data_IF_168195858727
#
_entry.id   IF_168195858727
#
_cell.length_a   1.000
_cell.length_b   1.000
_cell.length_c   1.000
_cell.angle_alpha   90.00
_cell.angle_beta   90.00
_cell.angle_gamma   90.00
#
_symmetry.space_group_name_H-M   'P 1'
#
loop_
_entity.id
_entity.type
_entity.pdbx_description
1 polymer ?
#
# COMPACT_ATOMS: atom_id res chain seq x y z
N UNK A 1 11.51 1.68 8.80
CA UNK A 1 11.36 2.45 8.22
C UNK A 1 9.83 3.68 8.95
N UNK A 2 10.51 5.18 8.99
CA UNK A 2 9.77 6.25 9.35
C UNK A 2 8.53 6.25 8.10
N UNK A 3 7.72 6.88 8.32
CA UNK A 3 6.89 7.77 7.75
C UNK A 3 7.21 8.74 6.78
N UNK A 4 7.56 8.92 5.35
CA UNK A 4 7.52 9.59 4.19
C UNK A 4 6.33 10.79 3.51
N UNK A 5 6.74 11.79 3.20
CA UNK A 5 5.68 12.31 2.42
C UNK A 5 5.77 12.27 0.79
N UNK A 6 6.57 11.58 0.72
CA UNK A 6 6.96 10.73 -0.83
C UNK A 6 6.96 9.71 -0.94
N UNK A 7 6.66 8.03 -0.84
CA UNK A 7 7.12 6.92 -0.80
C UNK A 7 6.99 6.66 -2.38
N UNK A 8 8.49 5.94 -2.62
CA UNK A 8 8.07 4.71 -3.70
C UNK A 8 8.94 3.78 -3.31
N UNK A 9 7.57 2.53 -4.14
CA UNK A 9 8.30 1.25 -3.89
C UNK A 9 9.27 0.48 -4.36
N UNK A 10 10.40 -0.27 -4.09
CA UNK A 10 11.52 -0.86 -4.53
C UNK A 10 11.27 -1.06 -5.63
N UNK A 11 11.46 -1.04 -6.75
CA UNK A 11 11.63 -1.48 -8.05
C UNK A 11 10.27 -0.74 -8.92
N UNK A 12 9.33 0.13 -8.37
CA UNK A 12 8.30 0.94 -8.89
C UNK A 12 8.72 2.15 -9.37
N UNK A 13 8.57 2.44 -10.80
CA UNK A 13 8.49 3.84 -11.31
C UNK A 13 8.09 4.94 -10.92
N UNK A 14 6.60 4.84 -10.04
CA UNK A 14 5.84 5.62 -9.27
C UNK A 14 6.23 6.14 -8.17
N UNK A 15 6.17 7.21 -7.85
CA UNK A 15 5.87 7.80 -6.44
C UNK A 15 4.59 8.28 -5.92
N UNK A 16 4.20 7.26 -5.04
CA UNK A 16 3.08 8.16 -3.81
C UNK A 16 3.20 8.88 -2.77
N UNK A 17 2.50 9.77 -2.81
CA UNK A 17 2.17 10.87 -1.55
C UNK A 17 0.70 10.59 -1.40
N UNK A 18 0.21 10.90 -0.15
CA UNK A 18 -1.11 11.03 0.84
C UNK A 18 -1.49 12.53 -0.18
N UNK A 19 -3.20 12.34 -0.38
CA UNK A 19 -3.77 13.24 -0.91
C UNK A 19 -4.36 14.39 -0.13
N UNK A 20 -3.66 15.13 0.09
CA UNK A 20 -4.76 16.86 0.96
C UNK A 20 -5.65 16.63 1.48
N UNK A 21 -6.30 16.47 0.21
CA UNK A 21 -8.18 16.18 0.78
C UNK A 21 -8.55 14.86 1.08
N UNK A 22 -7.55 13.94 1.78
CA UNK A 22 -7.81 13.09 2.56
C UNK A 22 -8.56 12.99 3.70
N UNK A 23 -9.65 12.27 3.87
CA UNK A 23 -10.72 12.18 4.91
C UNK A 23 -10.08 10.87 5.83
N UNK A 24 -10.20 10.88 7.32
CA UNK A 24 -10.74 9.72 8.12
C UNK A 24 -11.18 8.57 7.69
N UNK A 25 -12.40 9.19 7.48
CA UNK A 25 -13.52 8.26 7.48
C UNK A 25 -13.47 7.43 5.78
N UNK A 26 -12.92 8.04 4.83
CA UNK A 26 -12.50 7.29 3.40
C UNK A 26 -11.60 6.21 4.09
N UNK A 27 -10.51 6.50 4.57
CA UNK A 27 -9.61 5.55 5.08
C UNK A 27 -10.42 3.97 5.67
N UNK A 28 -11.18 4.24 6.45
CA UNK A 28 -11.78 3.51 7.53
C UNK A 28 -13.08 2.72 6.40
N UNK A 29 -13.68 3.45 4.94
CA UNK A 29 -14.39 2.93 4.25
C UNK A 29 -13.94 1.89 3.00
N UNK A 30 -12.70 1.80 2.84
CA UNK A 30 -11.82 1.41 2.09
C UNK A 30 -10.89 0.12 2.66
N UNK A 31 -11.44 -0.16 4.48
CA UNK A 31 -10.63 -0.46 5.24
C UNK A 31 -9.38 -1.00 5.60
N UNK A 32 -8.98 0.61 6.22
CA UNK A 32 -8.05 0.65 6.86
C UNK A 32 -7.94 0.13 8.49
N UNK A 33 -7.52 -0.09 8.63
CA UNK A 33 -7.43 -0.50 10.31
C UNK A 33 -6.90 0.54 11.29
N UNK A 34 -7.50 0.97 12.25
CA UNK A 34 -7.15 1.82 13.32
C UNK A 34 -6.26 1.50 14.34
N UNK A 35 -4.71 2.15 14.38
CA UNK A 35 -4.28 0.66 15.88
C UNK A 35 -4.14 1.97 16.86
N UNK A 36 -3.98 1.05 18.12
CA UNK A 36 -4.10 2.20 19.59
C UNK A 36 -3.24 3.15 19.31
N UNK A 37 -2.00 3.30 18.53
CA UNK A 37 -1.18 4.35 18.37
C UNK A 37 -2.12 5.06 17.31
N UNK A 38 -2.60 5.40 16.92
CA UNK A 38 -3.66 6.13 15.84
C UNK A 38 -3.26 6.12 13.94
N UNK A 39 -2.58 4.94 13.79
CA UNK A 39 -1.71 5.04 12.78
C UNK A 39 -3.08 3.68 12.08
N UNK A 40 -3.53 4.54 10.78
CA UNK A 40 -3.75 3.60 9.76
C UNK A 40 -3.48 2.67 9.08
N UNK A 41 -3.79 1.56 9.07
CA UNK A 41 -3.27 0.31 8.29
C UNK A 41 -4.20 -0.40 7.18
N UNK A 42 -3.70 -0.27 6.18
CA UNK A 42 -4.02 -1.36 5.21
C UNK A 42 -3.35 -2.30 4.31
N UNK A 43 -3.71 -3.47 5.04
CA UNK A 43 -3.10 -5.31 4.37
C UNK A 43 -4.06 -5.75 3.36
N UNK A 44 -3.62 -6.32 2.05
CA UNK A 44 -4.10 -7.13 0.81
C UNK A 44 -3.27 -7.34 0.19
N UNK A 45 -3.42 -8.74 -0.32
CA UNK A 45 -3.18 -9.87 -1.03
C UNK A 45 -2.92 -9.20 -2.50
N UNK A 46 -1.91 -9.44 -3.14
CA UNK A 46 -1.26 -9.23 -4.44
C UNK A 46 -1.57 -10.48 -5.10
N UNK A 47 -1.93 -12.04 -4.51
CA UNK A 47 -1.75 -13.22 -4.94
C UNK A 47 -3.42 -13.49 -4.39
N UNK A 48 -4.22 -13.76 -5.33
CA UNK A 48 -6.09 -13.72 -4.77
C UNK A 48 -5.92 -15.06 -4.87
N UNK A 49 -5.06 -15.96 -5.80
CA UNK A 49 -5.29 -17.35 -5.73
C UNK A 49 -4.56 -18.27 -4.61
N UNK A 50 -3.58 -17.69 -3.92
CA UNK A 50 -2.43 -18.20 -2.97
C UNK A 50 -3.82 -18.84 -1.61
N UNK A 51 -3.74 -20.49 -1.08
CA UNK A 51 -4.18 -20.83 -0.49
C UNK A 51 -3.65 -20.27 1.15
N UNK A 52 -4.47 -19.43 2.29
CA UNK A 52 -4.12 -19.31 3.22
C UNK A 52 -3.30 -18.06 3.58
N UNK A 53 -3.61 -16.66 2.56
CA UNK A 53 -3.32 -15.60 2.22
C UNK A 53 -1.34 -15.74 2.66
N UNK A 54 -0.63 -17.18 1.85
CA UNK A 54 0.66 -17.07 2.08
C UNK A 54 1.31 -15.95 1.12
N UNK A 55 0.34 -15.43 -0.17
CA UNK A 55 1.03 -14.68 -1.50
C UNK A 55 1.17 -13.38 -0.83
N UNK A 56 2.45 -12.59 -1.80
CA UNK A 56 2.71 -11.42 -1.55
C UNK A 56 1.79 -10.18 -1.29
N UNK A 57 2.12 -9.65 0.04
CA UNK A 57 0.99 -8.20 0.43
C UNK A 57 1.45 -7.27 0.06
N UNK A 58 0.68 -6.29 -0.38
CA UNK A 58 0.78 -5.00 -0.14
C UNK A 58 0.38 -4.38 1.37
N UNK A 59 1.15 -3.80 2.10
CA UNK A 59 1.05 -2.87 3.19
C UNK A 59 1.26 -1.61 2.86
N UNK A 60 0.17 -0.41 3.34
CA UNK A 60 -0.43 0.91 3.41
C UNK A 60 -0.60 1.25 4.94
N UNK A 61 0.30 1.80 5.04
CA UNK A 61 0.36 2.96 6.57
C UNK A 61 0.27 4.35 6.32
N UNK A 62 -0.83 5.10 7.14
CA UNK A 62 -0.65 6.67 6.84
C UNK A 62 -0.74 6.72 8.13
N UNK A 63 0.14 7.75 8.93
CA UNK A 63 -0.10 8.41 9.85
C UNK A 63 -1.02 9.45 10.62
N UNK A 64 -1.01 9.20 11.80
CA UNK A 64 -1.93 9.52 13.01
C UNK A 64 -2.88 11.00 12.11
N UNK A 65 -1.70 12.11 11.83
CA UNK A 65 -1.60 13.32 11.25
C UNK A 65 -1.76 13.27 9.81
N UNK A 66 -2.69 12.41 9.06
CA UNK A 66 -2.58 12.21 7.86
C UNK A 66 -1.70 12.95 6.84
N UNK A 67 -0.48 12.77 7.38
CA UNK A 67 0.75 13.34 6.32
C UNK A 67 2.12 12.50 5.81
N UNK A 68 2.30 12.00 6.46
CA UNK A 68 2.89 10.74 6.33
C UNK A 68 2.23 9.41 5.57
N UNK A 69 3.34 8.44 4.96
CA UNK A 69 3.00 7.51 4.06
C UNK A 69 4.28 6.61 4.49
N UNK A 70 3.60 5.30 4.67
CA UNK A 70 4.60 4.21 4.24
C UNK A 70 3.87 2.93 3.49
N UNK A 71 4.60 2.51 2.44
CA UNK A 71 3.92 1.65 1.82
C UNK A 71 5.74 0.43 1.55
N UNK A 72 4.86 -0.73 1.62
CA UNK A 72 5.62 -1.84 1.13
C UNK A 72 4.95 -3.39 0.49
N UNK A 73 5.79 -3.64 -0.32
CA UNK A 73 5.35 -5.16 -0.71
C UNK A 73 5.93 -6.33 0.37
N UNK A 74 5.54 -7.03 0.79
CA UNK A 74 6.10 -8.03 2.01
C UNK A 74 5.40 -9.38 1.71
N UNK A 75 6.26 -10.40 1.97
CA UNK A 75 5.73 -11.68 1.94
C UNK A 75 4.43 -12.03 2.88
N UNK A 76 3.88 -13.26 2.66
CA UNK A 76 2.95 -13.69 3.18
C UNK A 76 2.49 -13.33 4.90
N UNK A 77 3.77 -13.55 5.52
CA UNK A 77 4.06 -13.49 7.15
C UNK A 77 4.08 -11.94 7.21
N UNK A 78 4.25 -11.17 6.60
CA UNK A 78 3.51 -9.61 6.99
C UNK A 78 5.97 -9.34 7.01
N UNK A 79 6.42 -9.66 6.93
CA UNK A 79 7.64 -9.72 7.88
C UNK A 79 8.75 -9.27 7.23
N UNK A 80 8.98 -9.67 5.96
CA UNK A 80 9.86 -9.59 4.63
C UNK A 80 9.74 -8.76 3.96
N UNK A 81 10.21 -7.48 2.85
CA UNK A 81 9.96 -7.11 2.32
C UNK A 81 10.79 -7.80 0.84
N UNK A 82 9.41 -7.47 -0.31
CA UNK A 82 9.72 -8.20 -1.07
C UNK A 82 9.26 -7.35 -2.79
N UNK A 83 10.69 -7.11 -3.45
CA UNK A 83 10.74 -6.31 -4.80
C UNK A 83 9.89 -7.10 -5.70
N UNK A 84 8.55 -6.66 -6.25
CA UNK A 84 7.72 -7.57 -6.98
C UNK A 84 8.26 -7.18 -8.45
N UNK A 85 8.83 -5.64 -8.72
CA UNK A 85 9.45 -5.46 -10.52
C UNK A 85 10.31 -6.30 -10.35
N UNK A 86 11.10 -6.83 -9.90
CA UNK A 86 12.35 -7.61 -10.50
C UNK A 86 12.63 -8.36 -11.08
N UNK A 87 11.02 -9.67 -11.32
CA UNK A 87 10.69 -10.50 -11.99
C UNK A 87 9.74 -10.68 -12.82
N UNK A 88 9.72 -10.90 -14.01
CA UNK A 88 8.64 -11.03 -14.91
C UNK A 88 7.40 -12.15 -15.03
N UNK A 89 7.86 -13.38 -14.01
CA UNK A 89 6.74 -14.03 -13.48
C UNK A 89 6.15 -13.10 -12.46
N UNK A 90 6.42 -12.38 -11.72
CA UNK A 90 5.78 -11.37 -10.99
C UNK A 90 4.83 -10.15 -11.57
N UNK A 91 4.88 -10.33 -13.26
CA UNK A 91 4.23 -9.16 -13.54
C UNK A 91 2.26 -9.36 -13.24
N UNK A 92 1.83 -10.17 -12.52
CA UNK A 92 0.32 -9.99 -12.07
C UNK A 92 -0.01 -10.12 -10.81
N UNK A 93 1.12 -9.67 -10.13
CA UNK A 93 1.28 -9.26 -8.81
C UNK A 93 1.65 -7.57 -8.78
N UNK A 94 2.52 -7.36 -10.17
CA UNK A 94 2.35 -6.43 -10.11
C UNK A 94 0.97 -5.34 -10.87
N UNK A 95 0.34 -5.89 -11.80
CA UNK A 95 -1.16 -5.45 -12.26
C UNK A 95 -1.98 -5.18 -10.58
N UNK A 96 -2.00 -6.52 -9.97
CA UNK A 96 -2.94 -6.40 -8.91
C UNK A 96 -2.71 -4.83 -8.02
N UNK A 97 -0.87 -4.64 -7.45
CA UNK A 97 -0.59 -3.97 -7.00
C UNK A 97 -1.16 -2.67 -7.44
N UNK A 98 -1.14 -2.41 -8.67
CA UNK A 98 -1.49 -0.94 -9.10
C UNK A 98 -3.07 -1.09 -9.15
N UNK A 99 -3.73 -1.87 -9.62
CA UNK A 99 -4.97 -1.75 -9.12
C UNK A 99 -5.44 -1.64 -7.53
N UNK A 100 -4.66 -1.88 -6.82
CA UNK A 100 -5.34 -1.45 -5.25
C UNK A 100 -5.22 0.07 -5.50
N UNK A 101 -3.90 0.61 -5.89
CA UNK A 101 -3.34 1.54 -5.84
C UNK A 101 -4.06 2.59 -6.49
N UNK A 102 -4.69 2.24 -7.73
CA UNK A 102 -5.62 3.25 -8.25
C UNK A 102 -7.18 2.88 -7.66
N UNK A 103 -7.43 2.28 -6.84
CA UNK A 103 -8.28 2.15 -6.47
C UNK A 103 -8.33 3.27 -4.83
N UNK A 104 -7.50 3.59 -4.19
CA UNK A 104 -6.84 4.12 -3.38
C UNK A 104 -6.81 5.84 -3.95
N UNK A 105 -6.04 5.81 -5.02
CA UNK A 105 -5.96 7.42 -6.08
C UNK A 105 -7.45 7.82 -6.28
N UNK A 106 -8.64 7.22 -6.86
CA UNK A 106 -10.10 7.37 -7.16
C UNK A 106 -10.51 7.71 -5.74
N UNK A 107 -9.94 7.30 -4.80
CA UNK A 107 -10.78 7.62 -3.65
C UNK A 107 -9.72 9.00 -2.50
N UNK A 108 -9.76 9.34 -3.75
CA UNK A 108 -8.54 11.40 -2.95
C UNK A 108 -7.65 10.27 -1.63
N UNK A 109 -7.57 9.21 -1.72
CA UNK A 109 -6.49 8.83 -0.71
C UNK A 109 -4.96 8.67 -0.92
N UNK A 110 -4.67 8.60 -1.83
CA UNK A 110 -3.45 8.68 -2.61
C UNK A 110 -3.07 9.61 -3.74
N UNK A 111 -1.91 9.93 -3.98
CA UNK A 111 -1.64 11.08 -5.19
C UNK A 111 -0.58 10.34 -5.47
N UNK A 112 -0.61 10.33 -7.30
CA UNK A 112 0.65 9.65 -7.87
C UNK A 112 1.41 10.31 -8.79
N UNK A 113 2.72 10.23 -8.48
CA UNK A 113 3.64 11.23 -9.26
C UNK A 113 4.81 10.48 -10.31
N UNK A 114 5.24 10.88 -11.66
CA UNK A 114 6.07 10.27 -12.34
C UNK A 114 7.00 10.39 -12.22
#
# INVERSE_FOLDING_TARGET
MAFQKLVQVDGDSKSYEINAKIKKYSLLDLGFVKTNNGVYNLERSLDPTSPYNQGIKLKVSVSKDLDGLKMSTVTGNGLRAVNIFKREEDQPLVEQYHYLLNSLIDREVLKVHA
#
